data_IF_570191491196
#
_entry.id   IF_570191491196
#
_cell.length_a   1.000
_cell.length_b   1.000
_cell.length_c   1.000
_cell.angle_alpha   90.00
_cell.angle_beta   90.00
_cell.angle_gamma   90.00
#
_symmetry.space_group_name_H-M   'P 1'
#
loop_
_entity.id
_entity.type
_entity.pdbx_description
1 polymer ?
#
# COMPACT_ATOMS: atom_id res chain seq x y z
N UNK A 1 -17.97 -4.49 -21.79
CA UNK A 1 -16.24 -3.56 -21.80
C UNK A 1 -15.76 -4.13 -20.58
N UNK A 2 -15.28 -5.15 -20.18
CA UNK A 2 -14.91 -5.28 -18.65
C UNK A 2 -14.02 -4.55 -18.57
N UNK A 3 -13.54 -4.19 -17.34
CA UNK A 3 -12.20 -2.94 -17.19
C UNK A 3 -10.84 -4.32 -16.92
N UNK A 4 -10.08 -3.76 -17.41
CA UNK A 4 -8.83 -5.23 -17.24
C UNK A 4 -8.29 -5.12 -15.47
N UNK A 5 -8.80 -4.18 -15.16
CA UNK A 5 -8.35 -4.18 -13.69
C UNK A 5 -9.24 -4.23 -12.33
N UNK A 6 -10.32 -4.74 -12.53
CA UNK A 6 -11.68 -5.34 -12.01
C UNK A 6 -11.35 -6.86 -11.56
N UNK A 7 -11.31 -6.78 -10.34
CA UNK A 7 -11.60 -8.27 -9.49
C UNK A 7 -12.53 -9.08 -9.95
N UNK A 8 -12.37 -10.57 -10.29
CA UNK A 8 -12.89 -11.38 -10.18
C UNK A 8 -13.28 -12.71 -8.98
N UNK A 9 -12.55 -12.85 -8.17
CA UNK A 9 -12.42 -13.77 -7.23
C UNK A 9 -11.83 -12.91 -6.16
N UNK A 10 -11.99 -13.93 -4.98
CA UNK A 10 -11.40 -13.11 -3.73
C UNK A 10 -9.70 -13.73 -3.95
N UNK A 11 -8.81 -12.46 -3.37
CA UNK A 11 -7.53 -13.02 -3.21
C UNK A 11 -6.82 -14.17 -2.77
N UNK A 12 -8.21 -14.46 -1.49
CA UNK A 12 -7.94 -15.49 -0.72
C UNK A 12 -8.34 -17.13 -1.62
N UNK A 13 -9.13 -17.10 -2.41
CA UNK A 13 -9.39 -18.36 -3.52
C UNK A 13 -8.47 -18.36 -4.70
N UNK A 14 -7.11 -17.29 -4.52
CA UNK A 14 -6.37 -18.38 -5.50
C UNK A 14 -5.68 -19.51 -4.95
N UNK A 15 -5.41 -20.50 -5.87
CA UNK A 15 -4.92 -21.73 -5.39
C UNK A 15 -2.87 -21.30 -5.16
N UNK A 16 -2.69 -21.69 -3.89
CA UNK A 16 -1.57 -21.57 -3.23
C UNK A 16 -0.33 -21.95 -3.93
N UNK A 17 -0.78 -23.69 -5.41
CA UNK A 17 0.40 -23.51 -5.78
C UNK A 17 0.86 -22.41 -6.91
N UNK A 18 -0.18 -21.96 -7.71
CA UNK A 18 -0.53 -20.61 -8.90
C UNK A 18 0.47 -19.28 -8.08
N UNK A 19 -0.56 -18.90 -7.32
CA UNK A 19 0.48 -17.73 -6.28
C UNK A 19 2.09 -18.13 -6.31
N UNK A 20 2.59 -19.01 -5.65
CA UNK A 20 3.94 -19.66 -5.37
C UNK A 20 4.83 -19.70 -6.57
N UNK A 21 4.16 -19.96 -8.35
CA UNK A 21 4.69 -19.98 -9.47
C UNK A 21 4.55 -18.90 -9.83
N UNK A 22 3.79 -17.64 -9.58
CA UNK A 22 3.89 -16.44 -9.86
C UNK A 22 4.91 -15.96 -8.98
N UNK A 23 4.85 -16.10 -7.53
CA UNK A 23 6.04 -14.80 -7.00
C UNK A 23 7.74 -15.73 -7.21
N UNK A 24 7.66 -16.83 -7.84
CA UNK A 24 8.82 -17.94 -8.36
C UNK A 24 9.48 -16.91 -9.46
N UNK A 25 8.86 -16.66 -10.46
CA UNK A 25 8.56 -16.04 -11.73
C UNK A 25 8.95 -14.47 -11.41
N UNK A 26 8.10 -14.08 -10.84
CA UNK A 26 8.94 -12.44 -10.48
C UNK A 26 10.28 -12.24 -9.93
N UNK A 27 10.82 -13.67 -9.16
CA UNK A 27 11.91 -13.26 -8.57
C UNK A 27 12.93 -13.85 -9.55
N UNK A 28 12.72 -14.48 -10.59
CA UNK A 28 13.44 -14.84 -11.03
C UNK A 28 13.62 -13.69 -12.33
N UNK A 29 12.33 -13.02 -12.47
CA UNK A 29 12.55 -11.66 -13.68
C UNK A 29 12.70 -10.29 -12.76
N UNK A 30 13.66 -10.51 -11.84
CA UNK A 30 14.00 -9.08 -10.91
C UNK A 30 12.96 -8.44 -10.45
N UNK A 31 11.85 -8.77 -10.56
CA UNK A 31 10.65 -8.18 -9.44
C UNK A 31 10.08 -8.59 -8.45
N UNK A 32 10.58 -9.03 -7.12
CA UNK A 32 9.85 -9.86 -6.27
C UNK A 32 8.79 -9.40 -5.65
N UNK A 33 7.44 -9.63 -5.61
CA UNK A 33 6.20 -9.14 -4.95
C UNK A 33 6.42 -10.25 -3.61
N UNK A 34 5.51 -9.70 -2.00
CA UNK A 34 5.17 -10.05 -1.50
C UNK A 34 3.79 -10.69 -1.82
N UNK A 35 3.74 -12.42 -1.07
CA UNK A 35 2.56 -13.17 -0.92
C UNK A 35 1.49 -12.68 -1.26
N UNK A 36 0.43 -11.73 -0.31
CA UNK A 36 -0.80 -10.96 -0.08
C UNK A 36 -0.89 -10.15 -1.78
N UNK A 37 0.20 -9.33 -2.00
CA UNK A 37 -0.11 -8.79 -3.90
C UNK A 37 0.07 -9.59 -4.74
N UNK A 38 0.59 -10.55 -4.63
CA UNK A 38 0.59 -11.57 -5.76
C UNK A 38 -0.62 -12.20 -5.78
N UNK A 39 -1.21 -12.77 -4.63
CA UNK A 39 -2.81 -12.75 -5.16
C UNK A 39 -3.97 -11.84 -5.05
N UNK A 40 -3.33 -10.87 -4.87
CA UNK A 40 -4.41 -8.99 -5.37
C UNK A 40 -4.43 -9.44 -6.83
N UNK A 41 -3.04 -9.48 -7.74
CA UNK A 41 -2.75 -9.35 -8.89
C UNK A 41 -3.69 -10.77 -9.49
N UNK A 42 -3.56 -11.92 -9.06
CA UNK A 42 -4.28 -13.41 -9.42
C UNK A 42 -5.95 -13.38 -9.31
N UNK A 43 -5.89 -12.59 -8.63
CA UNK A 43 -7.46 -11.96 -8.51
C UNK A 43 -8.41 -11.43 -9.47
N UNK A 44 -7.74 -10.45 -10.10
CA UNK A 44 -8.43 -9.99 -11.67
C UNK A 44 -8.55 -11.02 -12.48
N UNK A 45 -7.61 -12.53 -12.17
CA UNK A 45 -8.22 -13.61 -13.46
C UNK A 45 -9.04 -14.22 -12.90
N UNK A 46 -10.08 -15.10 -13.53
CA UNK A 46 -10.95 -15.92 -13.86
C UNK A 46 -10.03 -17.10 -12.95
N UNK A 47 -10.83 -18.31 -12.32
CA UNK A 47 -10.16 -19.59 -11.82
C UNK A 47 -9.55 -20.42 -12.89
N UNK A 48 -10.15 -20.18 -14.41
CA UNK A 48 -10.03 -20.73 -15.79
C UNK A 48 -8.86 -20.36 -16.24
N UNK A 49 -8.42 -19.35 -15.81
CA UNK A 49 -7.35 -19.03 -16.65
C UNK A 49 -5.67 -19.42 -15.48
N UNK A 50 -5.89 -19.42 -14.61
CA UNK A 50 -5.22 -20.45 -13.80
C UNK A 50 -3.48 -21.02 -14.60
N UNK A 51 -4.39 -22.06 -15.30
CA UNK A 51 -3.63 -23.39 -16.57
C UNK A 51 -2.76 -22.45 -17.12
N UNK A 52 -3.29 -20.56 -17.59
CA UNK A 52 -2.73 -19.84 -18.58
C UNK A 52 -1.15 -19.54 -17.67
N UNK A 53 -1.56 -19.44 -16.60
CA UNK A 53 -0.52 -18.78 -15.16
C UNK A 53 0.48 -19.55 -15.69
N UNK A 54 0.01 -20.80 -15.12
CA UNK A 54 0.91 -22.00 -14.94
C UNK A 54 1.66 -22.29 -16.20
N UNK A 55 1.48 -22.06 -17.36
CA UNK A 55 1.83 -22.18 -18.44
C UNK A 55 3.27 -20.97 -18.56
N UNK A 56 2.68 -19.87 -18.81
CA UNK A 56 3.95 -18.69 -18.59
C UNK A 56 4.72 -18.95 -17.70
N UNK A 57 4.50 -19.37 -16.31
CA UNK A 57 5.52 -19.20 -15.11
C UNK A 57 6.47 -20.45 -15.37
N UNK A 58 6.25 -21.37 -15.86
CA UNK A 58 7.02 -22.33 -15.94
C UNK A 58 8.03 -22.23 -16.84
N UNK A 59 7.95 -21.27 -17.61
CA UNK A 59 9.06 -21.07 -18.48
C UNK A 59 10.04 -20.00 -18.07
N UNK A 60 11.23 -19.19 -18.51
CA UNK A 60 12.13 -18.27 -18.45
C UNK A 60 11.38 -17.28 -18.48
N UNK A 61 11.88 -15.75 -17.65
CA UNK A 61 11.05 -14.88 -17.89
C UNK A 61 11.56 -13.78 -19.03
N UNK A 62 11.08 -14.12 -20.11
CA UNK A 62 11.23 -13.07 -21.44
C UNK A 62 12.12 -11.59 -21.15
N UNK A 63 11.55 -11.15 -20.63
CA UNK A 63 12.05 -9.69 -20.09
C UNK A 63 12.54 -9.74 -18.50
N UNK A 64 12.80 -8.44 -17.77
CA UNK A 64 13.12 -8.14 -16.69
C UNK A 64 13.17 -6.54 -17.04
N UNK A 65 12.34 -6.04 -15.40
CA UNK A 65 11.71 -6.06 -14.30
C UNK A 65 10.50 -6.77 -14.93
N UNK A 66 9.78 -8.00 -14.31
CA UNK A 66 8.49 -8.58 -14.70
C UNK A 66 7.50 -8.52 -13.55
N UNK A 67 6.81 -7.47 -12.58
CA UNK A 67 6.09 -8.30 -11.08
C UNK A 67 4.47 -8.79 -11.66
N UNK A 68 4.08 -9.02 -10.54
CA UNK A 68 2.51 -9.88 -10.96
C UNK A 68 1.76 -9.00 -11.24
N UNK A 69 1.87 -8.00 -11.26
CA UNK A 69 0.69 -7.17 -12.07
C UNK A 69 1.00 -7.11 -14.11
N UNK A 70 2.79 -7.02 -14.01
CA UNK A 70 2.73 -7.36 -15.53
C UNK A 70 2.63 -8.83 -15.96
N UNK A 71 2.54 -9.81 -15.38
CA UNK A 71 2.22 -10.99 -15.65
C UNK A 71 0.40 -11.40 -15.82
N UNK A 72 -0.07 -10.07 -15.56
CA UNK A 72 -1.75 -10.03 -15.94
C UNK A 72 -1.74 -9.41 -17.29
N UNK A 73 -1.05 -8.42 -17.17
CA UNK A 73 -0.87 -7.70 -18.53
C UNK A 73 -0.19 -8.68 -19.93
N UNK A 74 0.95 -9.43 -19.22
CA UNK A 74 1.18 -10.38 -20.42
C UNK A 74 0.08 -11.36 -20.81
N UNK A 75 -0.68 -11.56 -19.93
CA UNK A 75 -1.34 -12.37 -20.23
C UNK A 75 -3.43 -12.37 -20.86
N UNK A 76 -3.18 -10.72 -20.80
CA UNK A 76 -3.94 -10.06 -21.30
C UNK A 76 -3.39 -9.73 -22.44
N UNK A 77 -2.81 -9.81 -22.87
CA UNK A 77 -2.21 -10.03 -24.53
C UNK A 77 -0.98 -9.26 -24.87
N UNK A 78 -0.49 -8.38 -24.07
CA UNK A 78 0.89 -7.68 -24.13
C UNK A 78 2.07 -7.86 -23.92
N UNK A 79 2.74 -7.72 -25.32
CA UNK A 79 4.14 -7.92 -24.86
C UNK A 79 4.84 -7.48 -23.80
N UNK A 80 5.76 -8.59 -23.36
CA UNK A 80 6.64 -9.14 -22.25
C UNK A 80 7.70 -8.07 -22.02
N UNK A 81 8.27 -7.05 -23.01
CA UNK A 81 9.15 -6.15 -23.14
C UNK A 81 8.19 -4.94 -22.90
N UNK A 82 7.05 -4.91 -23.31
CA UNK A 82 6.18 -3.51 -22.85
C UNK A 82 5.72 -3.28 -21.37
N UNK A 83 5.64 -4.58 -21.41
CA UNK A 83 5.03 -5.07 -19.74
C UNK A 83 6.49 -4.93 -18.49
N UNK A 84 7.24 -5.25 -18.94
CA UNK A 84 8.84 -5.03 -18.36
C UNK A 84 8.93 -3.25 -18.33
N UNK A 85 9.06 -2.14 -19.45
CA UNK A 85 9.11 -1.16 -18.89
C UNK A 85 8.16 -0.29 -18.61
N UNK A 86 6.70 -1.16 -18.80
CA UNK A 86 5.37 -0.24 -17.82
C UNK A 86 6.05 -0.57 -16.13
N UNK A 87 6.24 -1.98 -15.90
CA UNK A 87 6.95 -2.16 -14.47
C UNK A 87 7.90 -1.60 -14.06
N UNK A 88 8.87 -0.67 -14.86
CA UNK A 88 10.20 0.07 -13.92
C UNK A 88 9.79 1.53 -14.62
N UNK A 89 8.49 1.73 -15.16
CA UNK A 89 8.27 3.03 -14.83
C UNK A 89 7.24 3.43 -13.70
N UNK A 90 6.79 2.66 -13.57
CA UNK A 90 5.41 2.25 -11.84
C UNK A 90 4.56 2.15 -12.44
N UNK A 91 4.90 2.27 -13.84
CA UNK A 91 2.84 2.26 -14.20
C UNK A 91 1.49 1.14 -14.15
N UNK A 92 2.01 0.23 -12.88
CA UNK A 92 1.07 -0.73 -12.51
C UNK A 92 0.66 -0.32 -11.21
N UNK A 93 1.72 0.26 -10.04
CA UNK A 93 1.26 1.39 -8.94
C UNK A 93 0.51 2.11 -9.32
N UNK A 94 -0.09 3.21 -10.49
CA UNK A 94 -0.48 4.47 -10.24
C UNK A 94 -1.83 3.50 -11.31
N UNK A 95 -1.83 2.34 -11.59
CA UNK A 95 -3.06 1.82 -12.76
C UNK A 95 -3.86 0.74 -10.99
N UNK A 96 -3.09 0.37 -10.25
CA UNK A 96 -3.83 0.05 -9.28
C UNK A 96 -4.68 1.24 -8.16
N UNK A 97 -4.25 2.24 -7.97
CA UNK A 97 -4.23 3.37 -7.10
C UNK A 97 -5.68 3.61 -7.70
N UNK A 98 -5.48 4.15 -9.51
CA UNK A 98 -6.58 4.41 -10.35
C UNK A 98 -8.16 3.88 -9.92
N UNK A 99 -7.33 2.03 -10.40
CA UNK A 99 -8.89 1.04 -9.56
C UNK A 99 -9.42 1.08 -8.26
N UNK A 100 -8.43 1.23 -7.30
CA UNK A 100 -8.73 1.31 -6.07
C UNK A 100 -9.79 2.39 -6.02
N UNK A 101 -9.87 4.15 -6.30
CA UNK A 101 -10.57 5.02 -6.58
C UNK A 101 -11.66 4.79 -7.23
N UNK A 102 -11.67 4.04 -8.49
CA UNK A 102 -13.00 3.58 -9.02
C UNK A 102 -13.54 2.34 -7.97
N UNK A 103 -13.18 1.64 -7.68
CA UNK A 103 -13.62 1.25 -6.72
C UNK A 103 -14.33 1.45 -5.41
N UNK A 104 -13.87 2.33 -4.92
CA UNK A 104 -14.57 3.06 -3.40
C UNK A 104 -15.70 4.70 -4.16
N UNK A 105 -15.80 4.50 -5.35
CA UNK A 105 -17.20 5.62 -6.15
C UNK A 105 -17.59 4.94 -6.59
N UNK A 106 -18.20 3.37 -6.51
CA UNK A 106 -18.69 3.24 -7.31
C UNK A 106 -20.00 2.62 -6.24
N UNK A 107 -21.06 2.91 -6.47
CA UNK A 107 -21.80 2.80 -5.24
C UNK A 107 -22.32 1.02 -5.22
N UNK A 108 -22.42 0.12 -3.96
CA UNK A 108 -22.73 -0.95 -4.03
C UNK A 108 -24.37 -1.21 -4.55
N UNK A 109 -23.91 -2.86 -5.47
CA UNK A 109 -25.37 -2.87 -6.39
C UNK A 109 -26.41 -3.17 -5.18
N UNK A 110 -27.61 -3.08 -5.58
CA UNK A 110 -28.78 -3.29 -5.00
C UNK A 110 -29.16 -4.49 -4.60
N UNK A 111 -29.02 -5.04 -3.42
CA UNK A 111 -29.81 -6.46 -3.16
C UNK A 111 -31.09 -7.03 -4.12
N UNK A 112 -30.81 -7.63 -4.87
CA UNK A 112 -31.82 -8.41 -5.90
C UNK A 112 -33.23 -8.33 -5.11
N UNK A 113 -34.19 -7.91 -5.10
CA UNK A 113 -35.35 -7.46 -4.60
C UNK A 113 -35.95 -9.50 -5.06
N UNK A 114 -36.57 -10.49 -4.34
CA UNK A 114 -37.42 -11.65 -4.74
C UNK A 114 -38.03 -11.48 -5.76
N UNK A 115 -37.95 -11.75 -7.16
CA UNK A 115 -39.10 -11.85 -8.32
C UNK A 115 -40.18 -12.34 -7.62
N UNK A 116 -41.19 -11.58 -7.96
CA UNK A 116 -42.48 -12.53 -7.21
C UNK A 116 -42.95 -13.48 -9.01
N UNK A 117 -42.83 -14.34 -8.84
CA UNK A 117 -43.14 -15.34 -9.91
C UNK A 117 -45.05 -15.15 -10.50
N UNK A 118 -45.07 -14.42 -11.17
CA UNK A 118 -45.94 -14.77 -12.01
C UNK A 118 -46.59 -15.47 -13.36
N UNK A 119 -46.93 -16.15 -13.84
CA UNK A 119 -47.48 -17.48 -14.09
C UNK A 119 -47.47 -17.88 -15.88
N UNK A 120 -46.68 -18.58 -16.38
CA UNK A 120 -47.06 -18.49 -18.50
C UNK A 120 -48.36 -18.35 -18.91
N UNK A 121 -48.74 -17.52 -20.32
CA UNK A 121 -49.46 -17.87 -20.52
C UNK A 121 -49.68 -19.08 -21.57
N UNK A 122 -50.17 -19.61 -22.11
CA UNK A 122 -50.09 -21.06 -22.66
C UNK A 122 -49.89 -20.95 -24.26
N UNK A 123 -49.21 -22.32 -24.79
CA UNK A 123 -48.84 -22.58 -26.02
C UNK A 123 -49.86 -22.48 -27.19
N UNK A 124 -49.16 -21.92 -28.10
CA UNK A 124 -50.33 -22.24 -29.46
C UNK A 124 -48.76 -22.95 -30.64
N UNK A 125 -49.41 -24.21 -31.09
CA UNK A 125 -48.87 -25.34 -32.18
C UNK A 125 -48.79 -24.88 -33.26
N UNK A 126 -47.95 -25.66 -33.56
CA UNK A 126 -47.96 -26.18 -35.45
C UNK A 126 -48.05 -25.59 -36.55
N UNK A 127 -47.31 -25.59 -37.20
CA UNK A 127 -47.16 -26.74 -38.37
C UNK A 127 -46.19 -26.22 -39.59
N UNK A 128 -44.67 -26.74 -39.63
CA UNK A 128 -44.78 -28.28 -40.77
C UNK A 128 -44.11 -27.78 -41.72
N UNK A 129 -43.05 -28.65 -42.08
CA UNK A 129 -42.40 -28.62 -43.29
C UNK A 129 -40.95 -28.82 -43.43
N UNK A 130 -40.28 -29.54 -43.52
CA UNK A 130 -39.36 -30.88 -44.14
C UNK A 130 -38.80 -30.15 -45.38
N UNK A 131 -37.39 -30.98 -45.70
CA UNK A 131 -36.94 -32.20 -45.72
C UNK A 131 -35.15 -32.17 -46.08
N UNK A 132 -34.51 -32.65 -45.52
CA UNK A 132 -33.74 -33.85 -45.63
C UNK A 132 -31.97 -33.42 -45.65
N UNK A 133 -30.81 -34.17 -45.37
CA UNK A 133 -30.99 -35.90 -44.82
C UNK A 133 -30.12 -36.41 -44.25
N UNK A 134 -29.91 -37.49 -43.60
CA UNK A 134 -28.90 -37.97 -42.67
C UNK A 134 -27.55 -38.44 -43.82
N UNK A 135 -26.85 -38.26 -42.61
CA UNK A 135 -25.40 -39.78 -43.12
C UNK A 135 -24.34 -39.54 -41.33
N UNK A 136 -24.16 -40.85 -41.15
CA UNK A 136 -23.69 -41.84 -39.53
C UNK A 136 -22.07 -41.94 -40.21
N UNK A 137 -21.61 -41.65 -38.95
CA UNK A 137 -20.07 -42.30 -38.46
C UNK A 137 -19.79 -41.29 -37.29
N UNK A 138 -19.68 -41.36 -36.13
CA UNK A 138 -18.98 -43.19 -35.11
C UNK A 138 -18.13 -43.78 -36.22
N UNK A 139 -16.55 -43.45 -36.11
CA UNK A 139 -15.39 -44.17 -35.74
C UNK A 139 -14.35 -43.24 -35.66
N UNK A 140 -13.72 -42.36 -34.96
CA UNK A 140 -12.72 -41.60 -35.31
C UNK A 140 -12.27 -41.13 -33.12
N UNK A 141 -12.98 -41.51 -32.59
CA UNK A 141 -12.44 -41.56 -30.98
C UNK A 141 -12.09 -42.93 -30.36
N UNK A 142 -11.25 -43.27 -31.62
CA UNK A 142 -10.08 -44.58 -31.00
C UNK A 142 -8.86 -44.59 -31.04
N UNK A 143 -8.32 -43.43 -31.07
CA UNK A 143 -6.68 -42.98 -31.82
C UNK A 143 -5.70 -42.24 -30.92
N UNK A 144 -5.97 -41.51 -29.44
CA UNK A 144 -4.95 -41.09 -28.85
C UNK A 144 -5.32 -41.11 -27.49
N UNK A 145 -6.03 -41.82 -26.73
CA UNK A 145 -6.20 -42.23 -25.59
C UNK A 145 -5.23 -43.82 -25.10
N UNK A 146 -4.24 -44.05 -26.00
CA UNK A 146 -3.54 -45.73 -25.60
C UNK A 146 -2.40 -45.38 -25.26
N UNK A 147 -1.98 -44.05 -25.34
CA UNK A 147 -0.05 -44.31 -25.70
C UNK A 147 0.88 -43.34 -24.86
N UNK A 148 -0.11 -43.21 -23.48
CA UNK A 148 0.88 -42.35 -22.44
C UNK A 148 0.10 -42.68 -20.91
N UNK A 149 0.18 -44.27 -20.43
CA UNK A 149 -0.12 -44.91 -19.25
C UNK A 149 1.03 -45.20 -19.03
N UNK A 150 1.87 -45.25 -17.95
CA UNK A 150 3.11 -45.44 -17.32
C UNK A 150 2.65 -46.81 -16.59
N UNK A 151 3.22 -47.69 -16.82
CA UNK A 151 3.19 -49.38 -16.29
C UNK A 151 3.64 -49.17 -14.64
N UNK A 152 2.92 -50.19 -13.82
CA UNK A 152 3.35 -50.41 -12.61
C UNK A 152 4.24 -51.16 -11.99
N UNK A 153 5.24 -51.17 -11.66
CA UNK A 153 6.21 -52.61 -11.43
C UNK A 153 5.71 -52.09 -9.63
N UNK A 154 5.85 -53.19 -8.88
CA UNK A 154 5.62 -54.33 -7.58
C UNK A 154 6.24 -55.28 -7.53
N UNK A 155 6.48 -56.07 -6.74
CA UNK A 155 8.11 -56.32 -6.41
C UNK A 155 7.94 -57.68 -6.19
N UNK A 156 9.81 -58.12 -6.42
CA UNK A 156 9.86 -60.00 -6.34
C UNK A 156 11.28 -59.40 -5.18
N UNK A 157 11.23 -60.05 -3.47
CA UNK A 157 11.74 -60.87 -3.20
C UNK A 157 12.64 -62.15 -3.93
N UNK A 158 13.72 -62.43 -4.13
CA UNK A 158 14.81 -63.28 -2.81
C UNK A 158 16.35 -63.58 -3.58
N UNK A 159 17.00 -63.32 -2.41
CA UNK A 159 18.31 -64.33 -2.19
C UNK A 159 19.84 -64.02 -3.09
N UNK A 160 20.56 -63.94 -2.38
CA UNK A 160 22.23 -64.64 -2.59
C UNK A 160 23.35 -63.38 -3.11
N UNK A 161 24.21 -63.22 -2.01
CA UNK A 161 25.47 -62.93 -3.02
C UNK A 161 26.36 -61.98 -2.36
N UNK A 162 27.02 -62.12 -0.81
CA UNK A 162 28.29 -61.04 -0.43
C UNK A 162 29.34 -61.78 -1.12
N UNK A 163 30.17 -60.61 -1.44
CA UNK A 163 31.41 -61.04 -0.51
C UNK A 163 32.02 -59.44 -0.37
N UNK A 164 32.27 -59.33 1.57
CA UNK A 164 33.36 -58.79 1.58
C UNK A 164 34.90 -57.39 1.10
N UNK A 165 35.11 -56.61 1.71
CA UNK A 165 35.95 -55.31 1.73
C UNK A 165 36.14 -54.30 0.65
N UNK A 166 36.16 -52.78 0.99
CA UNK A 166 37.26 -52.09 1.37
C UNK A 166 36.71 -50.97 2.06
N UNK A 167 37.92 -50.28 2.77
CA UNK A 167 38.45 -48.92 2.79
C UNK A 167 37.04 -47.99 3.92
N UNK A 168 37.47 -48.06 5.32
CA UNK A 168 37.30 -47.13 6.13
C UNK A 168 37.72 -45.49 5.96
N UNK A 169 37.01 -44.55 6.34
CA UNK A 169 37.52 -43.09 6.36
C UNK A 169 36.61 -42.35 7.14
N UNK A 170 36.87 -41.18 7.62
CA UNK A 170 36.27 -40.80 9.10
C UNK A 170 34.78 -40.46 9.13
N UNK A 171 34.11 -40.61 10.16
CA UNK A 171 32.85 -39.62 10.79
C UNK A 171 33.05 -38.33 10.93
N UNK A 172 32.61 -37.61 9.86
CA UNK A 172 32.45 -36.36 10.01
C UNK A 172 30.57 -36.10 10.75
N UNK A 173 30.92 -35.89 12.35
CA UNK A 173 29.86 -35.83 13.11
C UNK A 173 29.24 -34.53 13.03
N UNK A 174 27.75 -35.77 11.72
CA UNK A 174 26.41 -34.63 11.49
C UNK A 174 26.04 -34.13 13.04
N UNK A 175 26.57 -33.14 13.02
CA UNK A 175 25.24 -32.08 13.88
C UNK A 175 24.16 -32.38 13.30
N UNK A 176 23.14 -32.97 14.35
CA UNK A 176 21.22 -32.99 14.11
C UNK A 176 20.71 -31.84 13.67
N UNK A 177 20.94 -31.34 12.35
CA UNK A 177 19.86 -30.29 12.02
C UNK A 177 18.82 -30.64 11.81
N UNK A 178 17.23 -30.09 12.44
CA UNK A 178 15.99 -30.14 12.22
C UNK A 178 16.04 -30.46 11.01
N UNK A 179 15.29 -31.39 11.04
CA UNK A 179 14.83 -31.81 9.43
C UNK A 179 13.97 -30.65 8.63
N UNK A 180 14.19 -30.54 6.85
CA UNK A 180 13.85 -29.19 6.82
C UNK A 180 12.33 -29.68 6.27
N UNK A 181 11.25 -28.71 6.97
CA UNK A 181 9.69 -29.02 6.66
C UNK A 181 9.61 -28.18 5.69
N UNK A 182 9.05 -28.75 4.56
CA UNK A 182 8.18 -28.03 3.95
C UNK A 182 8.55 -26.33 2.89
N UNK A 183 8.55 -26.52 1.74
CA UNK A 183 9.05 -24.88 0.71
C UNK A 183 8.46 -24.10 1.43
N UNK A 184 9.26 -23.06 1.74
CA UNK A 184 9.07 -21.46 2.53
C UNK A 184 8.78 -21.13 3.45
N UNK A 185 10.29 -21.50 4.25
CA UNK A 185 10.81 -21.34 5.58
C UNK A 185 12.01 -20.38 4.93
N UNK A 186 11.37 -19.36 4.77
CA UNK A 186 12.50 -18.40 5.23
C UNK A 186 13.52 -18.15 6.25
N UNK A 187 14.60 -19.19 6.25
CA UNK A 187 14.97 -19.15 7.40
C UNK A 187 15.70 -17.89 7.33
N UNK A 188 15.31 -17.11 8.12
CA UNK A 188 15.84 -15.65 8.48
C UNK A 188 17.48 -15.86 8.83
N UNK A 189 17.97 -14.65 8.36
CA UNK A 189 19.73 -15.47 8.40
C UNK A 189 20.11 -15.07 9.88
N UNK A 190 21.13 -16.07 10.20
CA UNK A 190 21.30 -16.00 11.85
C UNK A 190 21.68 -14.96 12.34
N UNK A 191 21.15 -14.00 13.28
CA UNK A 191 21.47 -12.60 13.69
C UNK A 191 22.57 -12.90 14.87
N UNK A 192 23.65 -12.07 15.04
CA UNK A 192 24.84 -12.19 15.28
C UNK A 192 24.59 -11.58 16.66
N UNK A 193 25.47 -12.59 18.37
CA UNK A 193 25.13 -12.32 19.40
C UNK A 193 25.08 -10.66 19.64
N UNK A 194 24.65 -10.23 21.04
CA UNK A 194 24.58 -8.98 21.69
C UNK A 194 25.78 -9.07 21.95
N UNK A 195 26.38 -9.50 22.24
CA UNK A 195 28.10 -9.86 22.78
C UNK A 195 29.20 -8.96 21.56
N UNK A 196 28.83 -9.32 20.40
CA UNK A 196 29.57 -8.37 19.00
C UNK A 196 29.26 -6.98 19.28
N UNK A 197 28.31 -6.60 19.70
CA UNK A 197 27.79 -5.24 19.65
C UNK A 197 28.32 -4.41 21.24
N UNK A 198 28.54 -5.36 21.83
CA UNK A 198 29.02 -4.38 22.87
C UNK A 198 30.92 -4.44 23.28
N UNK A 199 31.37 -5.19 22.15
CA UNK A 199 32.94 -5.55 22.12
C UNK A 199 33.56 -4.05 21.62
N UNK A 200 35.00 -4.07 21.44
CA UNK A 200 35.31 -2.33 20.40
C UNK A 200 35.02 -2.93 19.12
N UNK A 201 35.11 -4.48 18.72
CA UNK A 201 35.24 -4.45 17.41
C UNK A 201 33.87 -4.29 16.68
N UNK A 202 32.63 -3.74 17.66
CA UNK A 202 31.16 -3.36 17.76
C UNK A 202 31.18 -2.55 17.66
N UNK A 203 32.14 -1.41 17.92
CA UNK A 203 32.00 0.34 17.72
C UNK A 203 32.01 0.85 16.76
N UNK A 204 32.64 0.04 15.62
CA UNK A 204 32.62 0.78 14.00
C UNK A 204 31.29 0.66 13.06
N UNK A 205 30.58 -0.74 13.69
CA UNK A 205 29.25 -1.61 13.43
C UNK A 205 28.21 -0.36 13.94
N UNK A 206 28.39 0.11 15.01
CA UNK A 206 27.26 1.35 15.71
C UNK A 206 27.26 1.97 15.40
N UNK A 207 28.40 2.98 14.77
CA UNK A 207 28.76 4.44 14.16
C UNK A 207 28.29 4.12 12.77
N UNK A 208 28.87 3.36 12.37
CA UNK A 208 28.54 3.05 10.67
C UNK A 208 26.64 3.14 10.46
N UNK A 209 25.95 2.11 11.87
CA UNK A 209 24.84 2.35 11.52
C UNK A 209 23.88 3.24 11.86
N UNK A 210 24.71 4.19 12.77
CA UNK A 210 24.63 5.64 13.63
C UNK A 210 24.17 6.68 12.41
N UNK A 211 24.98 6.78 11.34
CA UNK A 211 25.26 7.64 10.48
C UNK A 211 24.38 7.35 9.56
N UNK A 212 24.12 6.55 9.21
CA UNK A 212 22.60 5.76 8.39
C UNK A 212 21.51 6.15 9.11
N UNK A 213 21.14 6.06 10.38
CA UNK A 213 19.75 6.76 11.16
C UNK A 213 19.61 7.81 11.67
N UNK A 214 18.27 8.16 11.38
CA UNK A 214 18.01 9.67 11.79
C UNK A 214 17.20 9.82 13.22
N UNK A 215 16.92 8.44 13.89
CA UNK A 215 17.05 8.56 15.47
C UNK A 215 16.99 7.12 15.70
N UNK A 216 16.73 6.60 17.08
CA UNK A 216 16.52 5.74 17.52
C UNK A 216 16.38 4.70 17.48
N UNK A 217 15.11 4.91 17.00
CA UNK A 217 14.04 3.79 16.41
C UNK A 217 14.45 3.25 15.61
N UNK A 218 14.92 4.08 14.58
CA UNK A 218 15.14 3.54 13.07
C UNK A 218 16.77 3.04 13.27
N UNK A 219 17.66 3.43 14.18
CA UNK A 219 18.35 2.38 14.59
C UNK A 219 18.41 0.83 15.21
N UNK A 220 17.50 1.18 16.13
CA UNK A 220 17.18 -0.36 16.91
C UNK A 220 16.57 -1.28 15.57
N UNK A 221 15.92 -0.55 14.52
CA UNK A 221 15.34 -1.36 13.65
C UNK A 221 16.31 -1.94 12.63
N UNK A 222 17.13 -1.48 12.22
CA UNK A 222 18.16 -1.60 11.75
C UNK A 222 19.15 -2.93 12.09
N UNK A 223 19.18 -2.14 13.28
CA UNK A 223 20.53 -3.11 14.12
C UNK A 223 19.89 -4.88 14.62
N UNK A 224 18.00 -4.99 14.70
CA UNK A 224 17.75 -5.91 15.36
C UNK A 224 17.40 -6.79 14.16
N UNK A 225 17.58 -6.49 12.86
CA UNK A 225 17.37 -7.33 11.92
C UNK A 225 18.77 -8.07 11.89
N UNK A 226 19.92 -7.68 12.17
CA UNK A 226 21.28 -8.73 12.13
C UNK A 226 21.75 -8.95 13.40
N UNK A 227 21.24 -9.09 14.32
CA UNK A 227 21.80 -8.80 16.40
C UNK A 227 20.45 -9.22 17.21
N UNK A 228 20.96 -10.17 17.77
CA UNK A 228 20.12 -10.54 19.05
C UNK A 228 20.50 -9.43 20.42
N UNK A 229 19.16 -9.00 20.88
CA UNK A 229 19.69 -8.75 22.73
C UNK A 229 20.06 -9.79 23.66
N UNK A 230 20.50 -8.89 24.43
CA UNK A 230 21.12 -9.82 25.59
C UNK A 230 19.98 -10.87 26.41
N UNK A 231 18.71 -11.11 26.07
CA UNK A 231 17.30 -11.72 26.46
C UNK A 231 16.53 -12.45 25.26
N UNK A 232 17.37 -12.24 23.91
CA UNK A 232 16.43 -12.48 22.88
C UNK A 232 16.33 -11.40 21.58
N UNK A 233 15.42 -11.10 21.49
CA UNK A 233 15.00 -9.91 20.38
C UNK A 233 16.02 -8.47 21.28
N UNK A 234 16.38 -7.61 20.37
CA UNK A 234 17.09 -6.17 21.11
C UNK A 234 16.37 -5.62 21.16
N UNK A 235 16.40 -4.78 22.42
CA UNK A 235 15.29 -3.69 22.90
C UNK A 235 15.97 -2.76 22.99
N UNK A 236 15.37 -1.66 23.17
CA UNK A 236 15.59 -0.02 23.28
C UNK A 236 16.52 0.40 24.32
N UNK A 237 16.41 -0.45 25.16
CA UNK A 237 17.79 -0.58 26.55
C UNK A 237 18.88 -0.87 26.35
N UNK A 238 18.48 -1.99 26.04
CA UNK A 238 20.46 -2.50 25.31
C UNK A 238 20.62 -1.88 24.36
N UNK A 239 19.88 -0.90 23.28
CA UNK A 239 20.41 -0.38 22.63
C UNK A 239 21.22 0.58 22.99
N UNK A 240 20.42 1.61 23.78
CA UNK A 240 20.98 2.43 24.75
C UNK A 240 22.06 2.48 25.77
N UNK A 241 22.42 1.17 26.35
CA UNK A 241 23.40 0.62 27.03
C UNK A 241 24.94 0.75 26.10
N UNK A 242 24.14 -0.07 24.62
CA UNK A 242 25.67 -0.19 24.28
C UNK A 242 26.03 1.39 23.19
N UNK A 243 25.12 2.51 23.21
CA UNK A 243 25.31 3.57 22.71
C UNK A 243 26.16 4.05 24.12
N UNK A 244 26.03 3.85 25.39
CA UNK A 244 26.14 4.64 26.24
C UNK A 244 27.93 3.96 26.13
N UNK A 245 28.05 2.62 26.42
CA UNK A 245 29.27 1.57 26.30
C UNK A 245 30.25 2.40 25.81
N UNK A 246 29.69 2.51 24.55
CA UNK A 246 30.81 3.33 23.03
C UNK A 246 30.90 4.73 23.02
N UNK A 247 30.45 5.49 24.18
CA UNK A 247 30.42 6.91 24.04
C UNK A 247 29.74 7.68 22.82
N UNK A 248 28.67 7.10 22.10
CA UNK A 248 27.74 7.46 20.98
C UNK A 248 26.26 7.79 22.14
N UNK A 249 26.16 8.09 22.67
CA UNK A 249 24.62 8.78 23.21
C UNK A 249 24.62 9.97 23.18
N UNK A 250 25.44 10.88 23.31
CA UNK A 250 25.02 12.03 23.07
C UNK A 250 25.43 12.39 21.36
N UNK A 251 26.16 12.13 20.68
CA UNK A 251 26.10 12.07 19.32
C UNK A 251 24.40 12.00 19.16
N UNK A 252 24.17 10.64 19.21
CA UNK A 252 23.02 10.31 18.95
C UNK A 252 21.61 11.29 19.46
N UNK A 253 21.76 11.57 20.68
CA UNK A 253 20.81 12.99 20.94
C UNK A 253 21.19 13.82 20.22
N UNK A 254 21.73 14.42 19.99
CA UNK A 254 21.81 16.17 19.10
C UNK A 254 21.14 16.28 17.79
N UNK A 255 21.71 14.87 17.34
CA UNK A 255 20.88 14.23 16.22
C UNK A 255 19.74 14.61 16.00
N UNK A 256 19.33 13.74 16.74
CA UNK A 256 17.81 13.37 16.96
C UNK A 256 17.04 14.92 18.06
N UNK A 257 17.55 15.38 17.94
CA UNK A 257 16.87 16.99 18.76
C UNK A 257 17.19 17.51 17.15
N UNK A 258 18.38 17.69 16.70
CA UNK A 258 17.90 18.65 15.37
C UNK A 258 16.99 17.84 14.41
N UNK A 259 17.03 16.77 14.08
CA UNK A 259 16.11 15.99 12.62
C UNK A 259 14.65 16.43 13.81
N UNK A 260 14.26 16.39 14.93
CA UNK A 260 12.82 16.79 15.41
C UNK A 260 12.76 18.04 14.90
N UNK A 261 13.53 18.91 15.69
CA UNK A 261 12.84 20.31 15.23
C UNK A 261 12.85 20.58 14.03
N UNK A 262 14.12 19.93 12.85
CA UNK A 262 13.73 20.45 11.42
C UNK A 262 12.76 19.68 10.61
N UNK A 263 12.04 18.66 11.45
CA UNK A 263 10.93 17.97 11.02
C UNK A 263 10.01 18.90 11.38
N UNK A 264 10.10 19.53 12.40
CA UNK A 264 9.00 20.20 13.00
C UNK A 264 8.49 22.13 12.15
N UNK A 265 10.27 22.24 11.51
CA UNK A 265 9.86 23.42 10.97
C UNK A 265 9.83 23.42 9.69
N UNK A 266 10.33 22.52 8.85
CA UNK A 266 10.06 21.50 7.31
C UNK A 266 8.48 21.49 7.09
N UNK A 267 7.64 20.78 8.29
CA UNK A 267 6.65 20.42 7.88
C UNK A 267 5.31 21.46 8.85
N UNK A 268 6.15 22.46 9.09
CA UNK A 268 5.11 23.68 9.78
C UNK A 268 4.20 23.66 10.86
N UNK A 269 5.15 22.88 11.81
CA UNK A 269 4.07 22.54 12.90
C UNK A 269 3.36 20.87 13.02
N UNK A 270 3.20 20.47 11.96
CA UNK A 270 2.41 19.38 12.21
C UNK A 270 3.31 18.19 12.20
N UNK A 271 2.72 17.95 13.96
CA UNK A 271 3.01 16.47 14.12
C UNK A 271 2.81 15.07 13.28
N UNK A 272 1.84 15.28 13.31
CA UNK A 272 1.36 14.01 12.54
C UNK A 272 2.14 13.52 10.97
N UNK A 273 2.76 14.53 10.19
CA UNK A 273 3.22 14.51 9.22
C UNK A 273 4.92 14.66 9.86
N UNK A 274 4.91 14.85 10.59
CA UNK A 274 6.58 15.14 11.48
C UNK A 274 7.27 13.89 11.57
N UNK A 275 5.66 12.86 12.46
CA UNK A 275 5.69 11.41 12.43
C UNK A 275 6.04 10.52 11.20
N UNK A 276 5.07 10.80 10.30
CA UNK A 276 5.73 10.26 8.87
C UNK A 276 6.71 10.54 8.02
N UNK A 277 7.18 11.47 8.01
CA UNK A 277 8.82 12.13 7.34
C UNK A 277 9.98 11.35 8.25
N UNK A 278 9.48 11.22 9.61
CA UNK A 278 10.77 10.33 10.32
C UNK A 278 10.50 8.93 10.41
N UNK A 279 8.64 8.26 9.84
CA UNK A 279 9.17 6.91 9.49
C UNK A 279 9.10 6.49 10.81
N UNK A 280 7.67 7.56 12.02
CA UNK A 280 7.73 7.17 13.45
C UNK A 280 6.24 7.06 13.05
N UNK A 281 5.79 6.50 14.23
CA UNK A 281 4.16 6.35 15.11
C UNK A 281 4.16 7.74 15.82
N UNK A 282 2.40 7.93 15.93
CA UNK A 282 2.57 9.76 16.36
C UNK A 282 3.11 9.25 18.00
N UNK A 283 2.62 8.04 18.41
CA UNK A 283 2.91 7.66 20.14
C UNK A 283 4.76 7.18 20.16
N UNK A 284 5.26 7.08 19.00
CA UNK A 284 6.88 7.06 19.15
C UNK A 284 7.49 8.60 18.90
N UNK A 285 7.00 9.45 17.55
CA UNK A 285 7.38 10.74 18.55
C UNK A 285 7.04 11.72 19.43
N UNK A 286 5.74 11.36 20.41
CA UNK A 286 5.71 11.79 21.38
C UNK A 286 6.98 11.83 22.88
N UNK A 287 6.86 10.17 22.79
CA UNK A 287 8.18 9.15 23.89
C UNK A 287 9.23 10.01 23.07
N UNK A 288 9.27 10.49 22.02
CA UNK A 288 11.04 10.99 21.64
C UNK A 288 11.27 12.41 21.93
N UNK A 289 10.01 13.18 21.64
CA UNK A 289 9.69 14.27 22.07
C UNK A 289 10.28 14.83 23.81
N UNK A 290 9.09 13.72 24.47
CA UNK A 290 9.64 14.12 25.96
C UNK A 290 10.99 13.48 26.32
N UNK A 291 11.84 12.02 25.89
CA UNK A 291 13.03 11.63 26.07
C UNK A 291 14.43 12.91 25.95
N UNK A 292 13.99 13.37 24.92
CA UNK A 292 15.16 14.84 24.39
C UNK A 292 14.43 16.14 25.20
N UNK A 293 13.41 16.20 25.74
CA UNK A 293 13.03 17.44 26.68
C UNK A 293 12.38 18.74 25.99
N UNK A 294 11.95 18.22 24.67
CA UNK A 294 11.69 19.05 23.41
C UNK A 294 9.96 20.17 23.52
N UNK A 295 9.61 19.41 24.62
CA UNK A 295 8.25 19.21 25.14
C UNK A 295 8.08 20.93 24.34
N UNK A 296 8.33 22.04 25.24
CA UNK A 296 8.30 23.16 25.49
C UNK A 296 9.01 24.64 23.82
N UNK A 297 10.70 23.56 23.29
CA UNK A 297 10.44 23.80 22.10
C UNK A 297 9.96 23.90 20.72
N UNK A 298 9.13 22.20 20.64
CA UNK A 298 7.87 21.98 19.77
C UNK A 298 6.87 22.88 20.00
N UNK A 299 6.75 22.91 20.99
CA UNK A 299 5.18 23.79 21.36
C UNK A 299 5.92 25.63 20.69
N UNK A 300 6.27 26.02 20.86
CA UNK A 300 6.73 27.07 20.74
C UNK A 300 6.72 27.52 19.41
N UNK A 301 7.98 26.51 18.34
CA UNK A 301 7.42 26.52 17.44
C UNK A 301 6.07 26.20 16.77
N UNK A 302 5.22 25.19 17.02
CA UNK A 302 3.77 24.91 16.87
C UNK A 302 2.95 26.61 16.99
N UNK A 303 3.52 26.82 17.64
CA UNK A 303 2.73 28.15 18.63
C UNK A 303 2.94 29.80 17.42
N UNK A 304 4.30 29.66 17.09
CA UNK A 304 4.81 30.39 15.90
C UNK A 304 3.96 30.15 14.62
N UNK A 305 3.44 28.97 14.22
CA UNK A 305 2.81 28.53 13.51
C UNK A 305 1.45 28.74 13.37
N UNK A 306 0.74 28.41 14.44
CA UNK A 306 -0.55 28.42 14.64
C UNK A 306 -0.88 29.98 14.51
N UNK A 307 0.16 30.90 14.99
CA UNK A 307 0.01 32.43 14.78
C UNK A 307 0.23 32.86 13.51
N UNK A 308 1.43 32.40 12.23
CA UNK A 308 0.91 32.61 11.20
C UNK A 308 -0.05 32.19 10.35
N UNK A 309 -0.55 30.73 10.81
CA UNK A 309 -1.51 30.50 9.72
C UNK A 309 -2.94 31.53 10.33
N UNK A 310 -2.91 31.93 11.83
CA UNK A 310 -4.39 33.10 11.76
C UNK A 310 -3.77 34.37 11.35
N UNK A 311 -2.56 35.08 11.20
CA UNK A 311 -2.19 36.04 10.68
C UNK A 311 -1.88 35.96 8.97
N UNK A 312 -1.95 35.09 8.53
CA UNK A 312 -2.34 35.06 6.89
C UNK A 312 -2.44 36.17 6.03
N UNK A 313 -1.83 36.78 5.57
CA UNK A 313 -2.46 38.42 5.28
C UNK A 313 -3.36 37.96 3.40
N UNK A 314 -3.34 36.96 2.51
CA UNK A 314 -4.10 36.70 1.63
C UNK A 314 -5.72 36.03 1.78
N UNK A 315 -6.39 36.50 1.35
CA UNK A 315 -7.63 35.96 1.12
C UNK A 315 -7.27 34.18 0.50
N UNK A 316 -6.59 33.87 -0.74
CA UNK A 316 -6.18 32.45 -1.34
C UNK A 316 -5.48 31.48 -0.60
N UNK A 317 -4.90 32.08 0.50
CA UNK A 317 -3.91 31.33 1.48
C UNK A 317 -4.72 30.85 2.23
N UNK A 318 -5.81 31.76 2.95
CA UNK A 318 -6.60 31.41 3.90
C UNK A 318 -7.64 30.02 3.91
N UNK A 319 -8.43 30.50 2.52
CA UNK A 319 -9.27 29.53 1.44
C UNK A 319 -8.61 27.65 1.29
N UNK A 320 -6.95 27.92 0.69
CA UNK A 320 -6.25 26.64 0.94
C UNK A 320 -5.91 26.53 1.90
N UNK A 321 -5.33 26.44 3.22
CA UNK A 321 -5.69 26.40 4.32
C UNK A 321 -6.85 25.56 4.80
N UNK A 322 -7.76 26.47 4.85
CA UNK A 322 -9.39 25.52 5.04
C UNK A 322 -9.60 24.63 4.57
N UNK A 323 -8.96 24.58 3.30
CA UNK A 323 -9.01 22.83 2.36
C UNK A 323 -7.98 21.64 2.95
N UNK A 324 -7.42 21.82 3.84
CA UNK A 324 -5.98 21.21 4.67
C UNK A 324 -6.66 20.97 6.43
N UNK A 325 -8.24 20.54 6.22
CA UNK A 325 -8.38 20.48 7.12
C UNK A 325 -7.70 19.28 8.75
N UNK A 326 -7.36 18.31 8.29
CA UNK A 326 -6.37 17.89 8.80
C UNK A 326 -5.27 18.18 9.75
N UNK A 327 -4.35 19.48 8.94
CA UNK A 327 -3.60 20.13 9.15
C UNK A 327 -3.80 21.15 10.38
N UNK A 328 -4.71 21.43 9.92
CA UNK A 328 -5.45 22.44 11.24
C UNK A 328 -5.94 21.96 12.23
N UNK A 329 -6.39 20.71 12.48
CA UNK A 329 -6.90 19.70 13.21
C UNK A 329 -5.52 19.40 14.40
N UNK A 330 -4.61 19.05 13.33
CA UNK A 330 -3.04 18.51 14.48
C UNK A 330 -3.13 20.19 14.92
N UNK A 331 -2.97 21.38 13.89
CA UNK A 331 -2.49 22.38 15.26
C UNK A 331 -3.49 22.63 16.02
N UNK A 332 -4.20 22.24 15.99
CA UNK A 332 -5.73 22.58 16.97
C UNK A 332 -6.41 23.85 17.18
N UNK A 333 -5.88 24.28 15.74
CA UNK A 333 -6.99 25.96 15.38
C UNK A 333 -7.88 25.80 14.44
N UNK A 334 -8.05 24.84 14.16
CA UNK A 334 -9.46 24.05 13.14
C UNK A 334 -10.76 24.98 13.55
N UNK A 335 -10.66 25.06 14.71
CA UNK A 335 -12.51 26.18 15.09
C UNK A 335 -12.01 27.66 15.05
N UNK A 336 -11.09 28.09 15.73
CA UNK A 336 -10.63 29.19 15.71
C UNK A 336 -10.65 29.88 14.63
N UNK A 337 -9.86 29.25 13.42
CA UNK A 337 -9.80 29.70 11.76
C UNK A 337 -10.53 29.63 11.09
N UNK A 338 -11.66 28.33 11.07
CA UNK A 338 -13.08 28.32 10.67
C UNK A 338 -13.62 29.83 11.19
N UNK A 339 -14.07 29.93 12.54
CA UNK A 339 -14.15 31.09 12.95
C UNK A 339 -14.29 32.60 12.31
N UNK A 340 -13.22 32.71 12.24
CA UNK A 340 -12.64 33.96 12.05
C UNK A 340 -12.40 34.10 10.51
N UNK A 341 -12.41 32.99 9.68
CA UNK A 341 -12.79 32.84 8.04
C UNK A 341 -14.15 32.97 8.11
N UNK A 342 -14.97 32.37 8.57
CA UNK A 342 -16.62 33.07 8.53
C UNK A 342 -16.91 34.56 8.49
N UNK A 343 -16.13 34.82 9.84
CA UNK A 343 -16.59 36.55 10.20
C UNK A 343 -16.06 37.16 8.80
N UNK A 344 -15.03 36.78 8.73
CA UNK A 344 -14.18 37.67 7.05
C UNK A 344 -15.26 37.63 6.06
N UNK A 345 -14.85 36.40 5.61
CA UNK A 345 -16.16 35.96 4.72
C UNK A 345 -17.41 36.76 4.62
N UNK A 346 -18.30 36.80 5.48
CA UNK A 346 -19.50 37.28 5.97
C UNK A 346 -19.27 38.94 6.01
N UNK A 347 -18.11 39.62 6.45
CA UNK A 347 -17.84 40.94 5.85
C UNK A 347 -17.65 40.83 4.35
N UNK A 348 -17.41 40.01 3.57
CA UNK A 348 -16.47 40.40 2.38
C UNK A 348 -17.74 40.24 1.75
N UNK A 349 -18.52 39.16 1.53
CA UNK A 349 -20.28 39.00 1.18
C UNK A 349 -20.76 40.09 1.30
N UNK A 350 -20.69 40.70 2.49
CA UNK A 350 -21.88 41.83 2.73
C UNK A 350 -21.47 43.16 1.98
N UNK A 351 -20.19 43.20 1.55
CA UNK A 351 -19.74 44.64 1.31
C UNK A 351 -19.78 44.29 -1.08
N UNK A 352 -20.63 42.76 -0.98
CA UNK A 352 -21.05 42.69 -2.49
C UNK A 352 -22.33 42.60 -2.93
N UNK A 353 -23.22 41.76 -1.67
CA UNK A 353 -23.93 41.33 -1.46
C UNK A 353 -25.46 42.03 -2.77
N UNK A 354 -25.45 42.99 -2.77
CA UNK A 354 -26.33 43.88 -3.31
C UNK A 354 -25.98 43.85 -5.40
N UNK A 355 -24.62 42.92 -5.41
CA UNK A 355 -24.46 43.75 -6.91
C UNK A 355 -24.45 41.83 -7.62
N UNK A 356 -24.87 41.13 -6.57
CA UNK A 356 -25.01 39.40 -7.10
C UNK A 356 -26.35 38.95 -7.01
N UNK A 357 -27.11 37.90 -7.91
CA UNK A 357 -28.22 37.67 -7.72
C UNK A 357 -28.08 36.01 -7.25
N UNK A 358 -26.93 35.41 -7.60
CA UNK A 358 -26.80 34.18 -7.54
C UNK A 358 -25.62 33.66 -6.21
N UNK A 359 -25.58 32.73 -5.57
CA UNK A 359 -24.37 32.25 -4.60
C UNK A 359 -22.83 32.33 -5.88
N UNK A 360 -22.96 32.01 -6.88
CA UNK A 360 -22.31 32.05 -8.27
C UNK A 360 -21.64 33.27 -8.52
N UNK A 361 -22.49 34.28 -8.50
CA UNK A 361 -22.09 35.47 -9.07
C UNK A 361 -21.65 36.16 -7.59
N UNK A 362 -22.03 35.88 -6.37
CA UNK A 362 -21.44 36.36 -5.42
C UNK A 362 -19.78 35.96 -5.04
N UNK A 363 -19.74 34.59 -5.24
CA UNK A 363 -18.46 34.41 -5.06
C UNK A 363 -17.70 34.71 -5.97
N UNK A 364 -18.13 35.05 -7.10
CA UNK A 364 -17.30 35.84 -8.29
C UNK A 364 -17.24 36.71 -8.01
N UNK A 365 -17.73 37.83 -7.96
CA UNK A 365 -17.88 39.08 -7.28
C UNK A 365 -16.52 39.74 -5.94
N UNK A 366 -17.01 38.57 -5.04
CA UNK A 366 -15.64 38.63 -3.85
C UNK A 366 -14.40 38.03 -4.66
N UNK A 367 -14.49 37.14 -5.20
CA UNK A 367 -13.17 36.86 -5.97
C UNK A 367 -12.33 37.59 -6.62
N UNK A 368 -12.90 38.40 -7.47
CA UNK A 368 -12.83 39.71 -8.57
C UNK A 368 -12.11 40.63 -7.71
N UNK A 369 -12.39 41.08 -6.39
CA UNK A 369 -12.24 42.07 -5.52
C UNK A 369 -11.17 41.68 -5.02
N UNK A 370 -10.95 40.80 -4.47
CA UNK A 370 -9.99 40.64 -3.62
C UNK A 370 -9.03 39.50 -3.79
N UNK A 371 -8.89 38.95 -5.48
CA UNK A 371 -7.82 38.38 -6.03
C UNK A 371 -7.62 36.93 -5.47
N UNK A 372 -8.90 36.49 -5.23
CA UNK A 372 -9.28 34.51 -5.07
C UNK A 372 -9.86 34.19 -6.01
N UNK A 373 -9.57 32.74 -6.04
CA UNK A 373 -10.24 31.72 -6.91
C UNK A 373 -11.31 31.90 -6.71
N UNK A 374 -12.75 31.71 -7.53
CA UNK A 374 -13.99 32.06 -7.50
C UNK A 374 -14.50 30.37 -6.86
N UNK A 375 -13.76 29.29 -7.37
CA UNK A 375 -14.16 28.13 -6.92
C UNK A 375 -14.20 28.00 -5.38
N UNK A 376 -12.94 28.48 -4.89
CA UNK A 376 -12.23 28.15 -3.48
C UNK A 376 -13.26 29.11 -2.48
N UNK A 377 -13.33 30.29 -2.84
CA UNK A 377 -14.56 30.91 -2.31
C UNK A 377 -16.27 30.40 -2.01
N UNK A 378 -16.34 29.93 -3.23
CA UNK A 378 -17.75 29.10 -3.14
C UNK A 378 -17.83 28.34 -2.17
N UNK A 379 -16.68 27.10 -2.19
CA UNK A 379 -16.62 26.16 -1.38
C UNK A 379 -16.52 26.11 -0.26
N UNK A 380 -15.91 27.63 0.24
CA UNK A 380 -15.17 28.12 1.49
C UNK A 380 -16.68 28.53 1.78
N UNK A 381 -17.87 29.01 1.63
CA UNK A 381 -19.44 29.23 1.69
C UNK A 381 -20.23 27.96 2.22
N UNK A 382 -19.88 26.92 1.36
CA UNK A 382 -20.32 25.59 1.59
C UNK A 382 -19.52 24.74 3.04
N UNK A 383 -18.52 25.11 2.76
CA UNK A 383 -17.87 24.30 4.03
C UNK A 383 -18.09 25.05 5.18
N UNK A 384 -18.22 26.25 5.14
CA UNK A 384 -18.50 26.96 6.99
C UNK A 384 -19.77 27.18 7.07
N UNK A 385 -20.69 26.67 6.12
CA UNK A 385 -22.36 26.99 6.50
C UNK A 385 -22.99 27.96 6.34
N UNK A 386 -22.13 29.06 5.46
CA UNK A 386 -22.71 29.88 4.91
C UNK A 386 -23.42 30.09 3.78
N UNK A 387 -23.78 29.26 2.76
CA UNK A 387 -24.47 29.46 2.04
C UNK A 387 -26.10 29.18 1.67
N UNK A 388 -26.59 29.04 2.80
CA UNK A 388 -27.96 28.86 3.22
C UNK A 388 -28.24 29.63 3.62
N UNK A 389 -27.81 30.52 4.46
CA UNK A 389 -28.25 31.99 4.91
C UNK A 389 -28.09 33.13 4.00
N UNK A 390 -27.10 33.02 2.41
CA UNK A 390 -26.31 33.95 1.78
C UNK A 390 -28.16 33.54 0.92
N UNK A 391 -28.04 32.50 0.68
CA UNK A 391 -29.29 32.34 -0.78
C UNK A 391 -30.75 32.66 0.06
N UNK A 392 -31.12 32.32 1.23
CA UNK A 392 -32.34 33.54 1.62
C UNK A 392 -32.22 35.07 1.78
N UNK A 393 -30.72 35.90 1.59
CA UNK A 393 -30.54 36.99 1.97
C UNK A 393 -30.53 37.28 0.32
N UNK A 394 -30.24 36.66 -0.16
CA UNK A 394 -30.22 37.10 -2.03
C UNK A 394 -31.56 36.97 -2.63
N UNK A 395 -32.39 36.10 -1.98
CA UNK A 395 -34.01 35.66 -2.55
C UNK A 395 -34.41 37.04 -1.62
N UNK A 396 -34.53 37.17 -0.58
CA UNK A 396 -34.56 38.54 0.10
C UNK A 396 -34.87 40.13 -0.91
N UNK A 397 -33.15 39.95 -1.38
CA UNK A 397 -33.33 41.08 -1.98
C UNK A 397 -33.55 41.34 -3.58
N UNK A 398 -34.04 40.11 -3.52
CA UNK A 398 -34.77 39.88 -5.13
C UNK A 398 -36.03 40.62 -5.05
N UNK A 399 -36.82 40.61 -4.28
CA UNK A 399 -38.22 41.48 -4.11
C UNK A 399 -38.24 42.71 -3.32
#
# INVERSE_FOLDING_TARGET
MNSPWQRRRQPDDVPTPVAVAVSDFCRRAKAPAPAPEVREALALLAEADDFRVRALTDGEPEASPLGPFAVIDILSGTQAAVAAQRQACGFYEVARELAHVREQRTPPPAPAEPTLTFAPPPAAEASSGKKGGKASKEDLEATVKERIAPRKRAPTEDTLGSPADFAEEPALSRRDLPRPRGRFTRVEAPRASFLELTRLTGKPIVEAALEAADHRFALLRALSQRFNGARGELTQMDLENVLRDHALMDTMVEKERRQVLDGFTGQRGAAGRVAWALGLSPSELQRLVSVLSLTEEVEALRERFRREALAAPHLTHRLDLLGREKYLADLGIQKKFADMLRKELERLVGEVLNDARDLHELADAVARKHGAPAELVFRALERLGLADGLRKQLLAGSR
#
